data_IF_869157069455
#
_entry.id   IF_869157069455
#
_cell.length_a   1.000
_cell.length_b   1.000
_cell.length_c   1.000
_cell.angle_alpha   90.00
_cell.angle_beta   90.00
_cell.angle_gamma   90.00
#
_symmetry.space_group_name_H-M   'P 1'
#
loop_
_entity.id
_entity.type
_entity.pdbx_description
1 polymer ?
#
# COMPACT_ATOMS: atom_id res chain seq x y z
N UNK A 1 -14.88 -20.19 -18.68
CA UNK A 1 -13.75 -19.43 -18.64
C UNK A 1 -13.92 -18.65 -18.14
N UNK A 2 -13.34 -18.32 -17.21
CA UNK A 2 -13.00 -16.91 -15.98
C UNK A 2 -12.03 -16.06 -16.98
N UNK A 3 -12.68 -14.70 -17.22
CA UNK A 3 -11.81 -14.12 -18.51
C UNK A 3 -10.83 -13.12 -17.40
N UNK A 4 -9.63 -13.20 -17.49
CA UNK A 4 -8.42 -13.13 -16.52
C UNK A 4 -8.60 -11.58 -16.11
N UNK A 5 -8.71 -10.71 -16.84
CA UNK A 5 -9.44 -9.47 -16.56
C UNK A 5 -10.40 -9.18 -15.46
N UNK A 6 -10.93 -9.67 -15.11
CA UNK A 6 -12.27 -9.79 -13.59
C UNK A 6 -11.25 -9.82 -12.71
N UNK A 7 -10.29 -10.29 -12.26
CA UNK A 7 -9.57 -10.81 -11.27
C UNK A 7 -8.23 -9.47 -11.07
N UNK A 8 -7.90 -9.37 -11.91
CA UNK A 8 -6.64 -7.99 -11.59
C UNK A 8 -7.40 -7.28 -11.29
N UNK A 9 -8.46 -6.35 -12.24
CA UNK A 9 -9.15 -5.08 -11.71
C UNK A 9 -10.12 -5.21 -10.67
N UNK A 10 -10.06 -6.34 -10.11
CA UNK A 10 -10.94 -6.20 -8.75
C UNK A 10 -9.83 -6.48 -7.86
N UNK A 11 -8.64 -6.49 -7.56
CA UNK A 11 -7.97 -6.65 -6.78
C UNK A 11 -7.40 -4.89 -6.87
N UNK A 12 -7.08 -4.31 -7.81
CA UNK A 12 -6.53 -2.68 -7.99
C UNK A 12 -8.20 -2.25 -7.44
N UNK A 13 -9.07 -2.90 -7.99
CA UNK A 13 -10.44 -1.65 -7.15
C UNK A 13 -10.10 -1.78 -5.82
N UNK A 14 -9.97 -2.76 -4.65
CA UNK A 14 -10.34 -2.68 -3.59
C UNK A 14 -8.69 -2.13 -3.09
N UNK A 15 -7.42 -1.89 -3.83
CA UNK A 15 -6.68 -1.18 -2.88
C UNK A 15 -6.51 -0.14 -3.47
N UNK A 16 -7.54 0.08 -4.37
CA UNK A 16 -8.09 2.21 -4.29
C UNK A 16 -8.76 2.21 -3.69
N UNK A 17 -9.70 1.21 -2.86
CA UNK A 17 -10.88 1.71 -1.65
C UNK A 17 -9.82 1.77 -0.18
N UNK A 18 -8.73 0.83 -0.09
CA UNK A 18 -7.78 0.94 1.11
C UNK A 18 -7.39 2.26 0.91
N UNK A 19 -6.66 2.88 -0.23
CA UNK A 19 -6.05 3.87 -0.45
C UNK A 19 -7.12 4.77 0.19
N UNK A 20 -8.21 5.26 0.05
CA UNK A 20 -9.27 5.65 0.50
C UNK A 20 -9.58 5.86 2.00
N UNK A 21 -9.53 4.32 2.14
CA UNK A 21 -9.50 4.21 3.94
C UNK A 21 -8.16 4.71 4.43
N UNK A 22 -7.14 4.67 3.68
CA UNK A 22 -6.33 5.19 4.45
C UNK A 22 -6.02 6.86 4.89
N UNK A 23 -6.53 7.67 3.66
CA UNK A 23 -6.98 8.96 3.77
C UNK A 23 -7.61 9.64 5.05
N UNK A 24 -8.83 8.81 5.55
CA UNK A 24 -9.57 8.97 5.95
C UNK A 24 -9.17 9.50 7.85
N UNK A 25 -9.57 10.55 8.30
CA UNK A 25 -8.72 10.84 9.83
C UNK A 25 -9.03 10.06 10.97
N UNK A 26 -10.09 9.19 11.10
CA UNK A 26 -10.17 8.10 11.94
C UNK A 26 -9.05 7.04 12.03
N UNK A 27 -9.01 7.16 10.80
CA UNK A 27 -8.20 5.74 10.14
C UNK A 27 -6.88 6.34 11.18
N UNK A 28 -6.03 7.02 10.16
CA UNK A 28 -5.14 7.62 10.43
C UNK A 28 -4.23 7.66 12.02
N UNK A 29 -5.83 8.55 12.64
CA UNK A 29 -5.56 8.25 14.04
C UNK A 29 -5.28 7.39 14.53
N UNK A 30 -6.19 6.45 14.14
CA UNK A 30 -6.18 5.00 15.32
C UNK A 30 -4.55 3.94 14.49
N UNK A 31 -3.98 4.08 13.11
CA UNK A 31 -2.90 3.87 12.78
C UNK A 31 -1.73 4.53 13.66
N UNK A 32 -1.77 5.45 13.73
CA UNK A 32 -0.53 6.71 14.61
C UNK A 32 -0.68 5.87 16.40
N UNK A 33 -1.62 5.69 17.02
CA UNK A 33 -2.04 5.15 18.13
C UNK A 33 -1.56 3.75 18.45
N UNK A 34 -1.26 2.84 17.30
CA UNK A 34 -0.59 1.41 17.29
C UNK A 34 0.71 1.87 16.57
N UNK A 35 1.53 3.11 16.96
CA UNK A 35 2.78 3.36 16.30
C UNK A 35 3.04 2.92 14.78
N UNK A 36 2.28 2.92 13.93
CA UNK A 36 2.09 2.21 12.59
C UNK A 36 1.70 3.81 11.74
N UNK A 37 3.04 4.15 10.85
CA UNK A 37 2.96 5.32 10.34
C UNK A 37 1.60 5.34 8.72
N UNK A 38 0.49 6.06 8.65
CA UNK A 38 -0.34 5.78 7.59
C UNK A 38 0.21 6.70 6.37
N UNK A 39 1.18 7.49 6.11
CA UNK A 39 2.17 7.26 5.27
C UNK A 39 2.96 6.29 4.48
N UNK A 40 3.28 5.40 5.41
CA UNK A 40 4.27 4.31 4.88
C UNK A 40 3.37 3.52 4.36
N UNK A 41 2.23 3.11 5.49
CA UNK A 41 0.60 2.10 4.95
C UNK A 41 0.38 2.38 3.42
N UNK A 42 0.30 3.69 3.37
CA UNK A 42 -0.59 4.43 2.31
C UNK A 42 0.65 4.08 0.95
N UNK A 43 1.62 3.98 1.54
CA UNK A 43 3.10 3.73 -0.12
C UNK A 43 3.39 2.07 -0.06
N UNK A 44 2.75 1.44 0.97
CA UNK A 44 2.76 -0.24 0.94
C UNK A 44 1.62 -0.45 -0.09
N UNK A 45 0.45 0.05 -0.03
CA UNK A 45 -0.48 -0.38 -1.18
C UNK A 45 -0.57 0.60 -2.07
N UNK A 46 0.35 2.06 -2.35
CA UNK A 46 0.53 1.73 -3.77
C UNK A 46 1.77 1.07 -4.28
N UNK A 47 2.48 0.81 -4.08
CA UNK A 47 4.16 -0.52 -4.46
C UNK A 47 2.95 -1.79 -4.68
N UNK A 48 1.91 -2.09 -3.78
CA UNK A 48 1.40 -3.25 -3.98
C UNK A 48 0.39 -3.27 -5.38
N UNK A 49 -0.21 -1.89 -5.48
CA UNK A 49 -1.36 -1.22 -6.82
C UNK A 49 -0.31 -1.80 -7.90
N UNK A 50 0.84 -1.72 -8.19
CA UNK A 50 1.89 -1.25 -9.08
C UNK A 50 2.33 -2.25 -9.51
N UNK A 51 2.43 -3.25 -8.25
CA UNK A 51 2.86 -4.54 -8.91
C UNK A 51 1.81 -5.64 -9.41
N UNK A 52 0.50 -4.93 -9.09
CA UNK A 52 -0.41 -5.97 -9.43
C UNK A 52 -0.73 -5.30 -10.68
N UNK A 53 -0.81 -4.06 -11.00
CA UNK A 53 -0.76 -2.99 -12.28
C UNK A 53 0.43 -3.75 -13.39
N UNK A 54 1.51 -4.54 -13.18
CA UNK A 54 2.75 -4.98 -13.51
C UNK A 54 3.59 -3.73 -14.18
N UNK A 55 3.65 -3.03 -13.09
CA UNK A 55 4.38 -1.96 -13.07
C UNK A 55 5.51 -2.35 -11.86
N UNK A 56 6.61 -2.96 -12.06
CA UNK A 56 7.49 -3.48 -11.66
C UNK A 56 8.49 -2.53 -11.06
N UNK A 57 8.88 -1.43 -11.66
CA UNK A 57 9.64 -0.53 -11.15
C UNK A 57 9.46 -0.02 -9.97
N UNK A 58 8.24 0.80 -9.84
CA UNK A 58 7.59 1.19 -9.45
C UNK A 58 7.51 0.71 -8.19
N UNK A 59 6.80 -0.36 -8.25
CA UNK A 59 7.04 -1.22 -7.40
C UNK A 59 8.36 -1.25 -5.97
N UNK A 60 9.44 -1.77 -7.31
CA UNK A 60 10.55 -1.89 -6.29
C UNK A 60 10.75 -1.06 -5.22
N UNK A 61 10.74 0.30 -5.80
CA UNK A 61 10.88 1.95 -5.52
C UNK A 61 10.12 1.84 -4.32
N UNK A 62 8.95 1.74 -4.62
CA UNK A 62 8.08 2.20 -3.55
C UNK A 62 8.53 1.23 -1.93
N UNK A 63 8.20 -0.26 -2.22
CA UNK A 63 8.55 -1.31 -1.43
C UNK A 63 10.24 -1.02 -1.03
N UNK A 64 10.88 -0.62 -1.53
CA UNK A 64 12.43 -0.03 -0.80
C UNK A 64 12.39 0.75 0.37
N UNK A 65 11.43 2.19 -0.25
CA UNK A 65 11.13 3.14 0.44
C UNK A 65 10.68 2.63 1.96
N UNK A 66 9.34 1.58 2.04
CA UNK A 66 8.70 1.57 2.85
C UNK A 66 9.18 0.66 3.75
N UNK A 67 10.37 -0.36 3.39
CA UNK A 67 11.56 -1.29 4.10
C UNK A 67 12.40 -0.41 4.80
N UNK A 68 12.58 0.89 4.23
CA UNK A 68 13.70 1.24 5.07
C UNK A 68 13.39 2.35 5.82
N UNK A 69 12.04 2.42 5.66
CA UNK A 69 11.16 3.58 6.71
C UNK A 69 10.84 2.63 7.81
N UNK A 70 10.44 1.17 7.90
CA UNK A 70 9.80 0.54 9.13
C UNK A 70 11.38 0.40 9.63
N UNK A 71 12.72 -0.12 8.97
CA UNK A 71 14.01 -0.50 9.31
C UNK A 71 14.40 0.85 9.93
N UNK A 72 13.94 2.18 9.88
CA UNK A 72 14.48 3.00 10.36
C UNK A 72 13.46 3.58 11.77
N UNK A 73 12.31 3.00 11.65
CA UNK A 73 11.85 3.28 13.14
C UNK A 73 11.38 2.57 13.85
N UNK A 74 11.99 1.02 13.57
CA UNK A 74 12.24 0.13 14.91
C UNK A 74 13.74 -0.03 15.34
N UNK A 75 14.27 0.91 14.44
CA UNK A 75 15.81 1.02 14.81
C UNK A 75 17.09 -0.08 14.35
N UNK A 76 16.99 -1.10 13.64
CA UNK A 76 17.06 -2.07 13.11
C UNK A 76 18.60 -1.96 11.84
#
# INVERSE_FOLDING_TARGET
MFSHHGSVAAVSRLLREIEGLLKHPSVTMELGRRGVNASITLLAVQGLTAYVEGNRRQAHEDFATVAEEIRTRLEL
#
